data_IF_937881170868
#
_entry.id   IF_937881170868
#
_cell.length_a   1.000
_cell.length_b   1.000
_cell.length_c   1.000
_cell.angle_alpha   90.00
_cell.angle_beta   90.00
_cell.angle_gamma   90.00
#
_symmetry.space_group_name_H-M   'P 1'
#
loop_
_entity.id
_entity.type
_entity.pdbx_description
1 polymer ?
#
# COMPACT_ATOMS: atom_id res chain seq x y z
N UNK A 1 -23.42 11.77 -13.67
CA UNK A 1 -24.01 11.66 -12.30
C UNK A 1 -24.19 10.97 -11.32
N UNK A 2 -23.35 10.54 -10.26
CA UNK A 2 -22.70 9.27 -9.58
C UNK A 2 -23.95 8.86 -8.43
N UNK A 3 -24.27 7.98 -8.06
CA UNK A 3 -25.23 7.61 -7.11
C UNK A 3 -24.46 8.06 -5.86
N UNK A 4 -25.50 8.71 -4.92
CA UNK A 4 -24.65 8.79 -3.42
C UNK A 4 -24.66 7.57 -2.73
N UNK A 5 -24.90 6.46 -2.64
CA UNK A 5 -24.62 5.28 -2.30
C UNK A 5 -23.46 4.42 -2.69
N UNK A 6 -23.07 4.88 -3.71
CA UNK A 6 -21.18 4.75 -4.27
C UNK A 6 -20.60 6.01 -4.20
N UNK A 7 -20.68 6.46 -3.90
CA UNK A 7 -19.56 7.80 -3.54
C UNK A 7 -19.19 7.71 -1.94
N UNK A 8 -20.51 7.31 -0.94
CA UNK A 8 -20.62 6.76 0.25
C UNK A 8 -19.53 5.66 0.47
N UNK A 9 -19.57 4.44 -0.30
CA UNK A 9 -18.90 3.22 -0.40
C UNK A 9 -17.29 3.56 -0.99
N UNK A 10 -16.56 4.26 -1.71
CA UNK A 10 -15.72 4.90 -2.21
C UNK A 10 -14.77 6.03 -1.19
N UNK A 11 -15.62 6.23 -0.89
CA UNK A 11 -14.88 6.75 0.93
C UNK A 11 -14.43 6.37 1.68
N UNK A 12 -15.99 5.47 2.12
CA UNK A 12 -15.19 4.44 2.67
C UNK A 12 -13.98 3.55 3.01
N UNK A 13 -13.67 3.40 1.57
CA UNK A 13 -12.89 2.39 1.04
C UNK A 13 -11.41 3.16 1.17
N UNK A 14 -11.34 4.17 0.86
CA UNK A 14 -10.31 5.14 1.14
C UNK A 14 -9.91 5.37 2.79
N UNK A 15 -11.16 5.87 3.75
CA UNK A 15 -10.99 5.60 4.77
C UNK A 15 -10.31 4.68 5.63
N UNK A 16 -10.90 3.58 5.28
CA UNK A 16 -10.45 2.35 5.82
C UNK A 16 -8.52 2.13 5.26
N UNK A 17 -8.33 2.19 4.09
CA UNK A 17 -7.13 1.92 3.77
C UNK A 17 -6.36 3.41 4.71
N UNK A 18 -6.53 4.31 4.79
CA UNK A 18 -5.72 5.36 5.80
C UNK A 18 -5.58 4.80 7.28
N UNK A 19 -6.76 4.26 7.96
CA UNK A 19 -7.15 3.78 8.95
C UNK A 19 -5.66 2.81 8.93
N UNK A 20 -5.72 1.54 7.84
CA UNK A 20 -4.69 0.46 7.80
C UNK A 20 -3.37 0.70 8.12
N UNK A 21 -2.92 2.04 7.37
CA UNK A 21 -1.61 2.66 7.24
C UNK A 21 -1.51 3.54 8.62
N UNK A 22 -1.99 3.76 9.29
CA UNK A 22 -2.30 4.72 11.07
C UNK A 22 -1.68 3.05 11.16
N UNK A 23 -2.35 2.28 11.87
CA UNK A 23 -2.26 0.98 12.21
C UNK A 23 -1.04 0.00 12.00
N UNK A 24 -0.60 0.09 11.00
CA UNK A 24 0.88 -0.66 10.27
C UNK A 24 1.66 0.37 10.93
N UNK A 25 1.61 1.82 11.07
CA UNK A 25 2.75 2.38 11.75
C UNK A 25 2.55 2.38 13.40
N UNK A 26 1.37 2.12 13.78
CA UNK A 26 1.40 1.84 15.05
C UNK A 26 2.40 0.57 15.60
N UNK A 27 2.08 -0.39 14.98
CA UNK A 27 2.38 -1.78 14.94
C UNK A 27 3.97 -1.66 14.92
N UNK A 28 4.42 -0.78 13.72
CA UNK A 28 6.13 -0.77 13.63
C UNK A 28 6.61 0.12 15.11
N UNK A 29 5.78 0.68 15.97
CA UNK A 29 6.57 1.36 16.83
C UNK A 29 6.28 3.19 16.05
N UNK A 30 5.84 3.34 15.41
CA UNK A 30 6.37 4.70 14.38
C UNK A 30 5.49 5.92 15.32
N UNK A 31 5.75 6.81 14.97
CA UNK A 31 5.55 8.13 15.60
C UNK A 31 4.03 8.23 13.81
N UNK A 32 3.43 9.78 13.83
CA UNK A 32 2.82 9.78 12.72
C UNK A 32 3.59 11.08 12.23
N UNK A 33 5.07 11.24 12.26
CA UNK A 33 5.91 12.49 11.67
C UNK A 33 5.71 12.38 10.10
N UNK A 34 5.63 11.25 9.27
CA UNK A 34 5.69 10.79 7.67
C UNK A 34 4.34 11.33 7.28
N UNK A 35 3.25 12.43 8.18
CA UNK A 35 2.32 12.81 7.68
C UNK A 35 2.48 14.38 7.62
N UNK A 36 3.46 14.84 7.66
CA UNK A 36 3.88 16.39 7.81
C UNK A 36 4.74 16.40 7.01
N UNK A 37 3.99 17.16 5.88
CA UNK A 37 4.48 17.64 4.55
C UNK A 37 5.36 18.83 4.63
N UNK A 38 5.30 19.32 5.81
CA UNK A 38 6.45 20.53 6.12
C UNK A 38 8.11 19.97 6.07
N UNK A 39 7.80 18.88 6.49
CA UNK A 39 9.19 17.87 6.77
C UNK A 39 9.19 16.82 5.80
N UNK A 40 10.59 16.71 4.92
CA UNK A 40 10.62 15.43 3.97
C UNK A 40 11.19 14.48 4.62
N UNK A 41 10.88 13.25 5.01
CA UNK A 41 11.24 12.49 5.72
C UNK A 41 11.83 11.31 5.83
N UNK A 42 12.43 10.89 5.93
CA UNK A 42 13.53 9.39 5.41
C UNK A 42 12.97 8.39 6.29
N UNK A 43 12.88 7.21 5.65
CA UNK A 43 12.22 6.29 6.17
C UNK A 43 13.10 5.85 7.38
N UNK A 44 13.04 5.42 8.48
CA UNK A 44 13.63 4.54 10.04
C UNK A 44 14.34 3.05 9.10
N UNK A 45 13.63 2.67 8.17
CA UNK A 45 14.95 1.59 7.66
C UNK A 45 16.26 1.94 6.46
N UNK A 46 16.00 3.54 6.16
CA UNK A 46 17.34 3.77 5.67
C UNK A 46 18.56 3.52 6.73
N UNK A 47 19.43 2.78 6.13
CA UNK A 47 21.08 2.26 6.42
C UNK A 47 20.66 1.47 8.33
N UNK A 48 19.43 1.22 7.73
CA UNK A 48 19.34 -0.03 9.24
C UNK A 48 19.91 -1.11 9.01
N UNK A 49 20.83 -1.45 10.07
CA UNK A 49 21.92 -2.36 10.43
C UNK A 49 20.83 -3.84 10.30
N UNK A 50 21.12 -5.39 9.56
CA UNK A 50 20.49 -6.51 9.84
C UNK A 50 21.06 -6.62 11.17
N UNK A 51 21.33 -6.09 11.98
CA UNK A 51 21.59 -6.75 13.76
C UNK A 51 20.75 -5.85 14.38
N UNK A 52 20.49 -5.18 14.30
CA UNK A 52 19.26 -4.75 14.85
C UNK A 52 17.86 -4.62 14.14
N UNK A 53 17.28 -5.57 14.46
CA UNK A 53 15.87 -5.67 13.98
C UNK A 53 14.87 -4.95 15.19
N UNK A 54 13.99 -4.10 14.39
CA UNK A 54 13.35 -3.41 15.22
C UNK A 54 12.30 -4.06 15.47
N UNK A 55 11.81 -4.09 17.24
CA UNK A 55 10.84 -4.74 17.20
C UNK A 55 10.83 -7.06 16.76
N UNK A 56 10.77 -7.61 18.11
CA UNK A 56 10.12 -8.64 17.93
C UNK A 56 8.76 -8.63 18.07
N UNK A 57 8.36 -8.08 17.97
CA UNK A 57 6.88 -7.56 17.30
C UNK A 57 6.14 -6.80 15.77
N UNK A 58 7.36 -6.92 14.77
CA UNK A 58 7.26 -6.60 13.81
C UNK A 58 6.98 -7.13 12.95
N UNK A 59 5.33 -7.41 12.31
CA UNK A 59 5.10 -8.48 11.66
C UNK A 59 5.89 -8.82 9.80
N UNK A 60 6.27 -9.43 9.85
CA UNK A 60 7.17 -10.22 8.74
C UNK A 60 6.97 -9.30 7.68
N UNK A 61 5.69 -9.23 7.13
CA UNK A 61 5.13 -8.37 5.77
C UNK A 61 5.77 -7.31 5.45
N UNK A 62 5.94 -6.53 6.94
CA UNK A 62 6.23 -4.94 7.28
C UNK A 62 7.51 -5.01 7.53
N UNK A 63 8.56 -5.83 7.64
CA UNK A 63 9.94 -6.11 7.49
C UNK A 63 10.57 -5.33 6.32
N UNK A 64 11.55 -4.44 6.89
CA UNK A 64 12.13 -3.91 5.77
C UNK A 64 13.04 -4.77 4.84
N UNK A 65 12.89 -4.62 3.31
CA UNK A 65 13.64 -5.47 2.03
C UNK A 65 14.84 -4.98 1.91
N UNK A 66 15.57 -5.84 1.61
CA UNK A 66 17.18 -5.07 1.72
C UNK A 66 17.24 -3.81 0.76
N UNK A 67 16.12 -3.37 -0.25
CA UNK A 67 16.26 -2.47 -1.28
C UNK A 67 15.56 -1.01 -0.49
N UNK A 68 14.91 -1.66 0.86
CA UNK A 68 14.46 -0.29 1.54
C UNK A 68 15.16 0.30 2.22
N UNK A 69 16.55 -0.84 2.30
CA UNK A 69 17.72 -0.27 3.08
C UNK A 69 18.60 0.84 2.89
N UNK A 70 18.22 0.59 1.11
CA UNK A 70 19.61 1.40 0.30
C UNK A 70 19.27 2.42 0.01
N UNK A 71 17.57 2.31 -0.59
CA UNK A 71 17.25 3.57 -1.46
C UNK A 71 16.58 4.76 -0.59
N UNK A 72 17.15 5.67 -0.44
CA UNK A 72 16.50 6.82 0.29
C UNK A 72 15.18 7.27 0.03
N UNK A 73 14.09 6.94 0.69
CA UNK A 73 12.72 7.00 0.50
C UNK A 73 11.81 7.36 1.64
N UNK A 74 10.21 7.98 1.18
CA UNK A 74 9.46 8.13 2.09
C UNK A 74 8.90 7.21 2.86
N UNK A 75 8.59 7.26 4.36
CA UNK A 75 7.90 5.96 5.32
C UNK A 75 6.75 5.55 5.17
N UNK A 76 6.24 6.60 3.90
CA UNK A 76 4.82 6.06 3.93
C UNK A 76 4.59 4.46 2.49
N UNK A 77 5.64 4.40 1.87
CA UNK A 77 6.02 3.14 1.18
C UNK A 77 6.42 2.09 1.81
N UNK A 78 6.98 2.25 3.48
CA UNK A 78 6.97 1.39 4.01
C UNK A 78 5.91 0.53 4.84
N UNK A 79 4.57 1.21 5.36
CA UNK A 79 3.80 1.15 5.73
C UNK A 79 2.65 -0.11 5.03
N UNK A 80 3.18 -0.28 3.16
CA UNK A 80 2.11 -1.55 2.53
C UNK A 80 2.90 -2.86 2.78
N UNK A 81 2.17 -3.80 3.58
CA UNK A 81 2.21 -5.37 3.86
C UNK A 81 2.76 -6.10 2.85
N UNK A 82 3.21 -5.36 1.53
CA UNK A 82 3.13 -5.97 0.11
C UNK A 82 4.79 -5.87 -0.41
N UNK A 83 5.86 -6.33 0.40
CA UNK A 83 7.33 -6.26 0.09
C UNK A 83 7.61 -6.57 -1.34
N UNK A 84 7.49 -7.28 -2.52
CA UNK A 84 7.20 -6.57 -3.81
C UNK A 84 7.15 -5.90 -3.87
N UNK A 85 5.83 -5.41 -4.53
CA UNK A 85 5.42 -3.95 -4.35
C UNK A 85 6.24 -2.98 -4.08
N UNK A 86 6.50 -2.55 -2.79
CA UNK A 86 7.59 -1.63 -2.12
C UNK A 86 8.64 -1.87 -3.03
N UNK A 87 9.60 -3.04 -3.44
CA UNK A 87 10.76 -3.03 -4.21
C UNK A 87 10.33 -2.43 -5.54
N UNK A 88 9.30 -2.59 -5.92
CA UNK A 88 8.98 -2.42 -7.43
C UNK A 88 8.86 -1.08 -7.31
N UNK A 89 8.34 -0.17 -6.33
CA UNK A 89 7.97 1.31 -6.54
C UNK A 89 9.71 1.58 -5.99
N UNK A 90 10.30 1.59 -5.48
CA UNK A 90 11.20 1.95 -4.87
C UNK A 90 12.45 1.81 -6.09
N UNK A 91 12.58 0.85 -7.03
CA UNK A 91 13.40 0.52 -8.21
C UNK A 91 12.94 1.50 -9.54
N UNK A 92 11.44 1.80 -9.64
CA UNK A 92 11.31 3.10 -10.53
C UNK A 92 10.96 4.21 -9.92
N UNK A 93 11.68 4.62 -8.83
CA UNK A 93 11.33 5.73 -8.30
C UNK A 93 12.38 6.49 -9.65
N UNK A 94 11.16 8.12 -9.74
CA UNK A 94 11.49 9.07 -10.47
C UNK A 94 11.01 8.69 -11.92
N UNK A 95 10.51 7.41 -11.88
CA UNK A 95 9.78 7.13 -13.72
C UNK A 95 8.72 7.12 -13.59
N UNK A 96 7.68 7.60 -12.57
CA UNK A 96 6.23 7.60 -12.39
C UNK A 96 6.21 8.82 -11.48
N UNK A 97 4.61 9.19 -12.35
CA UNK A 97 4.02 10.84 -10.89
C UNK A 97 3.83 9.92 -9.52
N UNK A 98 4.49 10.19 -8.71
CA UNK A 98 4.35 10.02 -7.57
C UNK A 98 3.44 10.72 -6.50
N UNK A 99 2.76 11.70 -6.82
CA UNK A 99 1.88 12.38 -6.42
C UNK A 99 0.92 11.36 -6.86
N UNK A 100 0.45 11.31 -8.14
CA UNK A 100 -0.41 11.00 -8.68
C UNK A 100 -0.67 9.48 -8.25
N UNK A 101 0.52 8.43 -7.84
CA UNK A 101 0.31 7.20 -7.49
C UNK A 101 -0.41 7.60 -5.57
N UNK A 102 0.36 8.04 -5.21
CA UNK A 102 -0.38 8.22 -3.68
C UNK A 102 -2.08 8.87 -3.74
N UNK A 103 -2.25 9.30 -4.54
CA UNK A 103 -3.64 9.98 -4.57
C UNK A 103 -4.49 8.69 -5.07
N UNK A 104 -4.02 7.56 -6.29
CA UNK A 104 -4.51 6.57 -6.69
C UNK A 104 -4.42 5.50 -5.88
N UNK A 105 -3.44 5.54 -4.45
CA UNK A 105 -3.68 4.16 -3.03
C UNK A 105 -4.21 5.14 -2.09
N UNK A 106 -4.29 6.34 -1.65
CA UNK A 106 -4.82 6.59 -0.50
C UNK A 106 -5.87 7.99 -0.70
N UNK A 107 -5.73 8.36 -1.84
CA UNK A 107 -6.77 9.62 -1.89
C UNK A 107 -6.12 10.76 -0.77
N UNK A 108 -5.40 11.82 -1.14
CA UNK A 108 -5.25 12.54 -0.10
C UNK A 108 -6.15 13.82 -0.78
N UNK A 109 -7.09 14.96 -0.69
CA UNK A 109 -7.49 16.10 -0.43
C UNK A 109 -9.37 15.95 -1.31
N UNK A 110 -9.87 14.90 -1.70
CA UNK A 110 -10.84 14.73 -1.50
C UNK A 110 -11.90 14.58 -3.15
N UNK A 111 -10.89 14.52 -3.71
CA UNK A 111 -11.21 14.61 -5.55
C UNK A 111 -11.58 12.92 -5.48
N UNK A 112 -12.82 12.64 -5.66
CA UNK A 112 -13.78 11.03 -5.47
C UNK A 112 -13.14 10.81 -6.99
N UNK A 113 -12.01 10.01 -6.81
CA UNK A 113 -11.91 8.87 -8.09
C UNK A 113 -12.34 7.79 -7.91
N UNK A 114 -12.88 7.16 -9.22
CA UNK A 114 -13.77 6.09 -9.17
C UNK A 114 -12.61 5.12 -8.76
N UNK A 115 -13.04 4.12 -7.39
CA UNK A 115 -12.11 2.50 -7.09
C UNK A 115 -11.08 2.97 -7.99
N UNK A 116 -9.82 3.63 -7.64
CA UNK A 116 -8.25 3.76 -7.70
C UNK A 116 -7.70 3.07 -6.64
N UNK A 117 -7.22 2.13 -6.33
CA UNK A 117 -6.53 1.73 -5.25
C UNK A 117 -6.21 -0.04 -4.84
N UNK A 118 -5.89 0.50 -3.58
CA UNK A 118 -6.21 -1.02 -2.88
C UNK A 118 -7.26 -1.29 -1.58
N UNK A 119 -8.05 -2.24 -1.06
CA UNK A 119 -8.94 -2.76 -0.32
C UNK A 119 -8.64 -3.43 0.77
N UNK A 120 -8.70 -2.79 1.55
CA UNK A 120 -8.23 -3.47 2.95
C UNK A 120 -9.66 -4.13 3.41
N UNK A 121 -9.70 -5.31 3.54
CA UNK A 121 -10.78 -6.74 4.22
C UNK A 121 -10.37 -6.97 5.11
N UNK A 122 -9.02 -7.19 5.82
CA UNK A 122 -8.62 -7.69 7.52
C UNK A 122 -7.61 -6.96 8.08
N UNK A 123 -6.75 -7.55 8.44
CA UNK A 123 -5.89 -7.11 9.46
C UNK A 123 -4.87 -6.39 8.39
N UNK A 124 -4.21 -5.03 8.23
CA UNK A 124 -3.70 -4.21 7.63
C UNK A 124 -2.01 -4.62 7.70
N UNK A 125 -1.74 -5.51 8.17
CA UNK A 125 -0.42 -6.20 8.20
C UNK A 125 -0.01 -7.40 7.50
N UNK A 126 -1.17 -7.80 7.48
CA UNK A 126 -1.51 -8.92 6.52
C UNK A 126 -1.89 -9.44 5.23
N UNK A 127 -1.01 -9.28 4.16
CA UNK A 127 -1.21 -9.74 3.24
C UNK A 127 -2.70 -10.14 2.42
N UNK A 128 -3.05 -10.86 3.38
CA UNK A 128 -4.60 -11.95 2.87
C UNK A 128 -5.92 -10.74 2.66
N UNK A 129 -5.38 -9.50 3.74
CA UNK A 129 -6.33 -8.60 4.17
C UNK A 129 -6.25 -7.72 2.86
N UNK A 130 -5.42 -7.63 1.89
CA UNK A 130 -5.35 -6.80 0.52
C UNK A 130 -5.87 -6.92 -0.70
N UNK A 131 -6.52 -6.68 -1.38
CA UNK A 131 -7.00 -6.84 -2.40
C UNK A 131 -6.69 -5.34 -3.40
N UNK A 132 -6.09 -5.82 -5.05
CA UNK A 132 -6.57 -4.54 -5.86
C UNK A 132 -6.94 -4.47 -6.28
N UNK A 133 -7.55 -3.57 -6.76
CA UNK A 133 -8.17 -3.07 -8.02
C UNK A 133 -8.06 -2.98 -9.52
N UNK A 134 -9.11 -3.13 -10.36
CA UNK A 134 -9.11 -2.97 -11.60
C UNK A 134 -8.40 -1.87 -12.26
N UNK A 135 -8.71 -1.06 -11.62
CA UNK A 135 -8.28 0.32 -12.00
C UNK A 135 -7.30 0.40 -11.85
N UNK A 136 -6.71 0.18 -10.46
CA UNK A 136 -5.20 0.38 -10.00
C UNK A 136 -4.43 -0.63 -10.81
N UNK A 137 -4.94 -1.72 -11.38
CA UNK A 137 -3.88 -2.72 -12.28
C UNK A 137 -3.97 -1.86 -13.47
N UNK A 138 -4.62 -1.41 -14.06
CA UNK A 138 -4.61 -0.53 -15.22
C UNK A 138 -3.80 0.63 -15.27
N UNK A 139 -3.50 1.27 -14.22
CA UNK A 139 -2.81 2.24 -14.24
C UNK A 139 -1.61 1.98 -14.21
N UNK A 140 -1.65 0.87 -12.61
CA UNK A 140 0.00 0.60 -11.79
C UNK A 140 0.22 -0.68 -12.06
N UNK A 141 -0.21 -1.62 -12.96
CA UNK A 141 -0.11 -3.15 -13.16
C UNK A 141 1.59 -3.24 -12.88
N UNK A 142 2.44 -2.37 -13.05
CA UNK A 142 3.83 -2.95 -13.32
C UNK A 142 4.47 -2.67 -11.41
N UNK A 143 3.52 -2.05 -10.47
CA UNK A 143 3.60 -2.00 -9.22
C UNK A 143 3.78 -2.68 -8.65
N UNK A 144 2.68 -3.49 -8.88
CA UNK A 144 2.22 -5.15 -8.44
C UNK A 144 2.69 -6.35 -9.41
N UNK A 145 3.53 -6.49 -10.02
CA UNK A 145 4.50 -7.26 -10.73
C UNK A 145 5.44 -8.14 -9.68
N UNK A 146 5.15 -9.71 -9.71
CA UNK A 146 6.07 -10.50 -9.15
C UNK A 146 5.00 -10.69 -7.40
N UNK A 147 3.87 -10.21 -7.27
CA UNK A 147 3.21 -9.66 -6.23
C UNK A 147 2.22 -11.40 -5.94
N UNK A 148 2.24 -12.68 -5.81
CA UNK A 148 1.86 -14.01 -5.59
C UNK A 148 0.48 -14.09 -4.77
N UNK A 149 1.43 -13.55 -3.77
CA UNK A 149 0.35 -13.27 -2.41
C UNK A 149 -0.96 -12.50 -2.73
N UNK A 150 0.08 -10.96 -2.95
CA UNK A 150 -1.57 -10.20 -3.45
C UNK A 150 -2.22 -10.72 -4.69
N UNK A 151 -1.99 -11.15 -5.47
CA UNK A 151 -2.87 -12.01 -6.40
C UNK A 151 -3.66 -13.15 -5.96
N UNK A 152 -3.27 -13.89 -5.06
CA UNK A 152 -3.69 -15.01 -4.36
C UNK A 152 -5.12 -14.43 -3.93
N UNK A 153 -4.69 -13.41 -2.71
CA UNK A 153 -5.72 -12.37 -1.96
C UNK A 153 -6.80 -11.62 -2.80
N UNK A 154 -6.02 -10.94 -3.27
CA UNK A 154 -7.34 -10.37 -4.19
C UNK A 154 -8.10 -11.10 -5.20
N UNK A 155 -7.86 -12.20 -5.85
CA UNK A 155 -8.66 -13.37 -6.20
C UNK A 155 -9.51 -14.23 -5.14
N UNK A 156 -9.08 -14.32 -4.07
CA UNK A 156 -9.77 -14.81 -3.15
C UNK A 156 -10.75 -14.17 -2.30
N UNK A 157 -10.65 -12.47 -2.48
CA UNK A 157 -11.80 -11.68 -2.26
C UNK A 157 -12.88 -11.84 -3.16
N UNK A 158 -12.46 -11.55 -4.56
CA UNK A 158 -13.11 -11.36 -5.84
C UNK A 158 -14.51 -12.30 -5.80
N UNK A 159 -14.24 -13.87 -5.72
CA UNK A 159 -14.52 -15.43 -5.65
C UNK A 159 -15.50 -14.92 -5.05
N UNK A 160 -15.83 -14.87 -3.41
CA UNK A 160 -16.65 -14.43 -2.22
C UNK A 160 -17.44 -13.06 -2.60
N UNK A 161 -17.19 -12.62 -3.60
CA UNK A 161 -18.29 -11.62 -3.97
C UNK A 161 -18.98 -12.08 -5.89
N UNK A 162 -18.27 -13.03 -6.35
CA UNK A 162 -19.28 -13.25 -7.52
C UNK A 162 -18.02 -12.68 -8.47
N UNK A 163 -17.08 -12.11 -8.40
CA UNK A 163 -16.45 -11.58 -9.19
C UNK A 163 -15.16 -12.34 -10.03
N UNK A 164 -15.41 -12.19 -11.61
CA UNK A 164 -13.87 -12.71 -12.16
C UNK A 164 -12.69 -12.42 -11.73
N UNK A 165 -11.57 -13.95 -11.72
CA UNK A 165 -10.72 -13.55 -11.06
C UNK A 165 -9.93 -12.75 -12.01
N UNK A 166 -8.98 -11.68 -11.51
CA UNK A 166 -7.72 -10.48 -12.05
C UNK A 166 -6.58 -11.59 -12.33
N UNK A 167 -5.86 -11.50 -13.37
CA UNK A 167 -4.70 -12.18 -13.95
C UNK A 167 -3.47 -10.57 -14.28
N UNK A 168 -2.48 -10.67 -13.66
CA UNK A 168 -1.04 -10.03 -13.34
C UNK A 168 0.07 -10.61 -13.42
N UNK A 169 1.07 -10.11 -14.14
CA UNK A 169 2.30 -10.14 -14.03
C UNK A 169 2.72 -10.74 -12.57
N UNK A 170 3.17 -12.02 -12.84
CA UNK A 170 3.69 -12.80 -10.91
C UNK A 170 5.31 -13.54 -11.08
#
# INVERSE_FOLDING_TARGET
>A
MGSPRTDQLLTLIQINVFRALIKNTRTMGWNLDWLDCTIDPLSPWLNLSTKFMPGAHCPQALCPTNIQRTIPHHPWLDLWPIPQMRDNLLLHAGSYDEDRLCNDLVEFGGLMNEQSGLIVWGEPWDISGWEVSETFLKNWGWAVKGCKELLASTNSWRAKRGEEALVFEV
#
